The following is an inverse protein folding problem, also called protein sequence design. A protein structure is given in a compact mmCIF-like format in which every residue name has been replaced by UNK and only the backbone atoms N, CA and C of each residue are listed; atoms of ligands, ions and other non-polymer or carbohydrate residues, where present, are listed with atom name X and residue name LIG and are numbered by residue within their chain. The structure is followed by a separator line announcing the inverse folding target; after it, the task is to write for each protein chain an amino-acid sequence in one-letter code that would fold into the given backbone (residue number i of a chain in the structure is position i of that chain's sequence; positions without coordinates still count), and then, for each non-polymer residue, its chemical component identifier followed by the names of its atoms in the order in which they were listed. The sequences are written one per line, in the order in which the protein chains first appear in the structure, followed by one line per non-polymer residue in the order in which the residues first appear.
data_IF_048071886438
#
_entry.id   IF_048071886438
#
_cell.length_a   1.000
_cell.length_b   1.000
_cell.length_c   1.000
_cell.angle_alpha   90.00
_cell.angle_beta   90.00
_cell.angle_gamma   90.00
#
_symmetry.space_group_name_H-M   'P 1'
#
loop_
_entity.id
_entity.type
_entity.pdbx_description
1 polymer ?
#
# COMPACT_ATOMS: atom_id res chain seq x y z
N UNK A 1 -17.23 -23.70 -2.86
CA UNK A 1 -16.01 -24.66 -2.58
C UNK A 1 -16.51 -26.66 -3.17
N UNK A 2 -17.97 -26.66 -2.55
CA UNK A 2 -18.40 -27.84 -3.09
C UNK A 2 -18.37 -27.99 -4.90
N UNK A 3 -17.98 -26.91 -5.53
CA UNK A 3 -17.92 -27.46 -7.04
C UNK A 3 -16.38 -27.42 -7.45
N UNK A 4 -15.12 -26.48 -6.66
CA UNK A 4 -14.50 -26.26 -7.21
C UNK A 4 -13.11 -26.42 -6.09
N UNK A 5 -13.55 -27.17 -5.17
CA UNK A 5 -13.08 -27.17 -4.03
C UNK A 5 -12.62 -25.80 -3.35
N UNK A 6 -11.72 -26.05 -2.10
CA UNK A 6 -11.64 -25.43 -0.77
C UNK A 6 -10.43 -24.71 -1.24
N UNK A 7 -10.08 -23.05 -1.39
CA UNK A 7 -8.84 -22.47 -2.05
C UNK A 7 -7.99 -22.95 -1.42
N UNK A 8 -6.62 -22.44 -1.45
CA UNK A 8 -5.53 -22.55 -0.90
C UNK A 8 -5.21 -21.74 0.42
N UNK A 9 -5.87 -20.53 -0.01
CA UNK A 9 -5.62 -19.19 1.27
C UNK A 9 -6.40 -18.51 0.96
N UNK A 10 -7.11 -17.72 2.07
CA UNK A 10 -7.85 -16.26 1.97
C UNK A 10 -6.37 -15.32 1.75
N UNK A 11 -6.47 -14.21 1.04
CA UNK A 11 -5.46 -13.15 0.47
C UNK A 11 -6.65 -12.08 0.85
N UNK A 12 -5.84 -11.02 1.48
CA UNK A 12 -6.33 -9.62 2.25
C UNK A 12 -5.52 -8.40 1.76
N UNK A 13 -5.64 -7.55 0.42
CA UNK A 13 -4.77 -6.26 0.69
C UNK A 13 -5.46 -5.34 1.12
N UNK A 14 -4.14 -4.56 1.86
CA UNK A 14 -4.33 -3.57 2.57
C UNK A 14 -5.16 -3.57 3.65
N UNK A 15 -5.59 -4.34 4.55
CA UNK A 15 -6.36 -4.19 5.96
C UNK A 15 -5.73 -3.53 6.36
N UNK A 16 -6.56 -1.90 7.19
CA UNK A 16 -6.35 -1.00 7.95
C UNK A 16 -7.98 -0.76 8.43
N UNK A 17 -7.39 0.01 9.69
CA UNK A 17 -8.43 0.44 10.15
C UNK A 17 -9.84 0.98 9.98
N UNK A 18 -9.59 1.59 8.66
CA UNK A 18 -10.79 2.13 8.09
C UNK A 18 -11.21 1.17 6.92
N UNK A 19 -10.44 0.26 6.14
CA UNK A 19 -11.15 -0.69 5.86
C UNK A 19 -10.60 -2.38 6.14
N UNK A 20 -11.20 -2.94 7.61
CA UNK A 20 -10.65 -3.99 8.24
C UNK A 20 -11.24 -4.73 7.13
N UNK A 21 -10.50 -6.39 7.14
CA UNK A 21 -11.03 -7.51 6.90
C UNK A 21 -12.19 -8.07 7.85
N UNK A 22 -13.69 -8.53 7.19
CA UNK A 22 -14.32 -8.20 8.30
C UNK A 22 -14.89 -9.64 8.25
N UNK A 23 -14.76 -10.76 7.39
CA UNK A 23 -15.00 -11.97 6.75
C UNK A 23 -13.74 -12.98 6.63
N UNK A 24 -12.54 -12.15 6.32
CA UNK A 24 -11.92 -13.18 5.63
C UNK A 24 -11.27 -13.92 7.20
N UNK A 25 -10.74 -13.44 8.05
CA UNK A 25 -10.47 -13.82 9.44
C UNK A 25 -11.30 -15.17 10.27
N UNK A 26 -12.31 -15.03 10.05
CA UNK A 26 -13.59 -15.80 10.82
C UNK A 26 -13.68 -17.35 9.87
N UNK A 27 -13.71 -16.93 8.60
CA UNK A 27 -13.46 -17.78 7.17
C UNK A 27 -12.11 -18.55 7.07
N UNK A 28 -11.32 -17.49 7.17
CA UNK A 28 -10.09 -18.80 7.44
C UNK A 28 -10.25 -19.43 8.47
N UNK A 29 -10.38 -18.98 9.38
CA UNK A 29 -10.36 -20.06 10.90
C UNK A 29 -11.25 -20.96 11.05
N UNK A 30 -12.37 -21.19 10.46
CA UNK A 30 -13.43 -21.88 10.29
C UNK A 30 -13.39 -23.12 9.11
N UNK A 31 -12.80 -23.15 8.36
CA UNK A 31 -12.20 -23.80 7.65
C UNK A 31 -10.94 -24.75 7.04
N UNK A 32 -10.40 -23.47 8.29
CA UNK A 32 -8.56 -24.16 8.43
C UNK A 32 -7.80 -23.50 6.69
N UNK A 33 -8.25 -22.90 6.61
CA UNK A 33 -7.58 -22.01 5.40
C UNK A 33 -6.50 -20.98 5.76
N UNK A 34 -4.89 -20.82 5.49
CA UNK A 34 -4.28 -20.13 5.96
C UNK A 34 -4.46 -18.88 5.38
N UNK A 35 -4.80 -17.82 6.12
CA UNK A 35 -4.95 -16.21 5.96
C UNK A 35 -4.02 -15.55 6.14
N UNK A 36 -3.55 -14.66 4.67
CA UNK A 36 -2.48 -13.77 4.55
C UNK A 36 -3.02 -12.76 4.07
N UNK A 37 -2.15 -11.88 4.50
CA UNK A 37 -2.33 -10.19 4.17
C UNK A 37 -0.95 -9.98 3.20
N UNK A 38 -1.20 -8.52 2.35
CA UNK A 38 -0.52 -7.81 2.05
C UNK A 38 -0.26 -6.11 2.46
N UNK A 39 0.36 -5.68 2.82
CA UNK A 39 0.25 -4.00 2.84
C UNK A 39 -0.80 -3.89 4.01
N UNK A 40 -0.57 -5.12 5.06
CA UNK A 40 -1.70 -4.56 6.55
C UNK A 40 -1.14 -3.62 7.17
N UNK A 41 -1.57 -2.62 7.66
CA UNK A 41 -1.46 -1.46 8.80
C UNK A 41 -1.99 -1.19 9.31
N UNK A 42 -0.50 -0.92 10.58
CA UNK A 42 -1.12 -0.86 11.85
C UNK A 42 -0.57 0.86 12.38
N UNK A 43 -1.21 1.01 13.20
CA UNK A 43 -1.06 2.66 13.78
C UNK A 43 -1.67 1.99 15.65
N UNK A 44 -0.51 2.88 16.66
CA UNK A 44 -0.94 2.49 18.13
C UNK A 44 -1.73 3.94 17.73
N UNK A 45 -1.83 4.68 17.39
CA UNK A 45 -3.25 6.51 17.20
C UNK A 45 -3.86 5.61 17.21
N UNK A 46 -4.75 4.80 16.63
CA UNK A 46 -6.13 4.15 16.54
C UNK A 46 -6.55 3.21 16.92
N UNK A 47 -5.57 2.86 18.44
CA UNK A 47 -6.29 1.93 19.12
C UNK A 47 -7.41 2.94 20.28
N UNK A 48 -7.50 3.84 20.28
CA UNK A 48 -8.94 5.08 20.86
C UNK A 48 -9.47 5.60 19.69
N UNK A 49 -10.78 6.12 20.61
CA UNK A 49 -11.36 6.94 20.01
C UNK A 49 -12.49 5.62 18.59
N UNK A 50 -12.94 6.53 17.55
CA UNK A 50 -13.56 6.23 16.53
C UNK A 50 -13.26 5.13 15.82
N UNK A 51 -12.06 4.33 15.76
CA UNK A 51 -11.24 3.68 15.15
C UNK A 51 -10.95 2.63 15.94
N UNK A 52 -10.90 2.41 16.85
CA UNK A 52 -10.53 1.53 18.49
C UNK A 52 -10.91 -0.33 17.76
N UNK A 53 -12.60 -0.09 17.40
CA UNK A 53 -12.80 -1.32 17.49
C UNK A 53 -12.37 -2.24 16.13
N UNK A 54 -12.55 -0.91 14.52
CA UNK A 54 -11.76 -1.78 13.52
C UNK A 54 -10.29 -2.11 13.33
N UNK A 55 -9.85 -1.02 14.79
CA UNK A 55 -8.34 -1.66 14.48
C UNK A 55 -7.50 -2.34 15.18
N UNK A 56 -8.93 -3.14 16.19
CA UNK A 56 -8.59 -4.31 17.18
C UNK A 56 -8.92 -5.44 16.02
N UNK A 57 -10.04 -5.24 14.91
CA UNK A 57 -10.15 -6.40 14.15
C UNK A 57 -8.96 -6.65 13.32
N UNK A 58 -8.16 -5.80 12.72
CA UNK A 58 -6.82 -5.42 11.69
C UNK A 58 -5.92 -6.16 13.18
N UNK A 59 -5.61 -5.94 14.14
CA UNK A 59 -4.76 -6.98 14.88
C UNK A 59 -4.90 -7.90 15.17
N UNK A 60 -5.69 -8.85 15.64
CA UNK A 60 -6.42 -9.94 15.41
C UNK A 60 -6.14 -10.53 13.74
N UNK A 61 -6.41 -9.96 12.73
CA UNK A 61 -6.34 -10.72 11.90
C UNK A 61 -4.90 -10.76 11.38
N UNK A 62 -3.81 -9.59 11.62
CA UNK A 62 -2.40 -9.67 11.61
C UNK A 62 -1.84 -10.74 12.46
N UNK A 63 -2.22 -10.45 13.73
CA UNK A 63 -1.82 -12.28 14.76
C UNK A 63 -1.49 -13.07 13.80
N UNK A 64 -3.04 -13.47 13.73
CA UNK A 64 -3.79 -15.29 13.00
C UNK A 64 -3.04 -15.32 11.85
N UNK A 65 -2.36 -14.56 10.91
CA UNK A 65 -2.29 -14.57 9.91
C UNK A 65 -0.75 -15.95 9.63
N UNK A 66 -0.88 -16.53 8.57
CA UNK A 66 -0.23 -17.60 8.21
C UNK A 66 1.41 -16.71 7.68
N UNK A 67 1.14 -15.39 6.86
CA UNK A 67 2.11 -14.35 6.63
C UNK A 67 1.54 -12.87 6.49
N UNK A 68 1.87 -11.93 6.71
CA UNK A 68 1.32 -10.78 6.17
C UNK A 68 2.88 -10.13 5.60
N UNK A 69 2.60 -9.93 4.32
CA UNK A 69 3.53 -9.32 3.51
C UNK A 69 3.55 -7.91 3.46
N UNK A 70 5.13 -7.24 3.75
CA UNK A 70 5.12 -6.03 3.73
C UNK A 70 5.83 -5.73 3.12
N UNK A 71 5.46 -4.75 1.89
CA UNK A 71 6.30 -3.80 1.37
C UNK A 71 7.62 -2.84 1.52
N UNK A 72 6.95 -1.99 2.27
CA UNK A 72 8.30 -1.11 2.96
C UNK A 72 8.67 -1.77 4.84
N UNK A 73 9.92 -1.46 4.69
CA UNK A 73 10.21 -1.55 5.82
C UNK A 73 9.54 -0.98 7.13
N UNK A 74 8.99 0.62 6.70
CA UNK A 74 7.92 1.10 7.67
C UNK A 74 6.73 0.31 8.18
N UNK A 75 6.55 -0.19 7.00
CA UNK A 75 5.48 -1.64 7.92
C UNK A 75 5.82 -2.84 8.36
N UNK A 76 6.88 -3.17 8.13
CA UNK A 76 7.03 -4.06 8.57
C UNK A 76 7.56 -3.79 10.32
N UNK A 77 8.00 -2.86 10.31
CA UNK A 77 8.64 -2.40 11.87
C UNK A 77 7.23 -1.75 12.29
N UNK A 78 6.02 -0.89 11.88
CA UNK A 78 5.18 -0.86 12.41
C UNK A 78 4.18 -2.29 12.89
N UNK A 79 4.21 -3.45 12.37
CA UNK A 79 3.76 -4.44 12.65
C UNK A 79 4.67 -5.19 13.45
N UNK A 80 5.60 -5.35 13.64
CA UNK A 80 6.74 -5.79 14.36
C UNK A 80 6.45 -5.32 16.27
N UNK A 81 6.61 -3.95 16.12
CA UNK A 81 6.20 -3.30 17.49
C UNK A 81 5.20 -3.38 17.56
N UNK A 82 3.46 -3.42 17.02
CA UNK A 82 2.10 -3.83 17.26
C UNK A 82 2.11 -5.35 18.31
N UNK A 83 2.58 -6.19 17.15
CA UNK A 83 2.88 -7.65 16.86
C UNK A 83 3.73 -8.53 17.55
N UNK A 84 4.62 -8.49 18.38
CA UNK A 84 5.73 -9.34 17.95
C UNK A 84 5.37 -10.40 17.47
N UNK A 85 5.21 -11.42 18.00
CA UNK A 85 4.86 -12.44 17.02
C UNK A 85 4.33 -13.18 15.98
N UNK A 86 3.80 -11.78 15.26
CA UNK A 86 2.97 -11.70 13.40
C UNK A 86 4.43 -12.58 12.46
N UNK A 87 3.79 -13.17 11.64
CA UNK A 87 4.85 -13.99 10.88
C UNK A 87 4.69 -12.90 9.40
N UNK A 88 5.84 -12.38 9.62
CA UNK A 88 6.02 -11.34 8.71
C UNK A 88 6.83 -11.25 7.51
N UNK A 89 6.96 -11.68 6.21
CA UNK A 89 7.78 -11.67 5.01
C UNK A 89 8.00 -10.16 4.18
N UNK A 90 8.56 -10.00 3.39
CA UNK A 90 9.06 -8.53 2.67
C UNK A 90 8.90 -8.82 1.31
N UNK A 91 8.24 -8.11 0.82
CA UNK A 91 8.19 -8.34 -0.77
C UNK A 91 8.48 -6.92 -1.31
N UNK A 92 9.46 -6.32 -1.87
CA UNK A 92 9.71 -5.07 -2.41
C UNK A 92 8.59 -5.01 -3.58
N UNK A 93 8.44 -4.03 -3.69
CA UNK A 93 7.32 -3.39 -4.71
C UNK A 93 8.17 -3.77 -6.18
N UNK A 94 7.63 -4.14 -6.83
CA UNK A 94 8.19 -4.44 -8.22
C UNK A 94 6.93 -3.89 -9.75
N UNK A 95 7.41 -3.89 -10.96
CA UNK A 95 6.84 -3.63 -11.76
C UNK A 95 7.53 -4.46 -13.16
N UNK A 96 6.52 -5.15 -13.67
CA UNK A 96 7.17 -5.79 -14.87
C UNK A 96 7.62 -4.46 -15.77
N UNK A 97 9.03 -4.45 -16.07
CA UNK A 97 10.14 -3.40 -17.24
C UNK A 97 9.94 -3.67 -18.68
N UNK A 98 9.47 -5.05 -19.08
CA UNK A 98 9.23 -5.19 -20.35
C UNK A 98 8.73 -4.01 -21.52
N UNK A 99 7.97 -3.43 -20.50
CA UNK A 99 6.75 -2.35 -21.13
C UNK A 99 7.79 -0.98 -21.73
N UNK A 100 8.49 -0.80 -20.92
CA UNK A 100 9.22 0.19 -20.75
C UNK A 100 11.18 -0.13 -21.39
N UNK A 101 11.32 -0.60 -22.01
CA UNK A 101 12.82 -1.21 -22.89
C UNK A 101 13.14 0.25 -23.60
N UNK A 102 11.71 1.07 -24.66
CA UNK A 102 12.00 1.50 -25.46
C UNK A 102 12.69 3.44 -24.65
N UNK A 103 13.68 3.17 -25.20
CA UNK A 103 14.89 4.54 -24.42
C UNK A 103 13.99 5.87 -25.88
N UNK A 104 13.62 7.48 -25.10
CA UNK A 104 13.61 8.02 -26.11
C UNK A 104 14.96 8.50 -26.94
N UNK A 105 14.88 8.78 -28.39
CA UNK A 105 15.93 8.91 -29.04
C UNK A 105 16.78 10.09 -28.59
N UNK A 106 18.06 9.67 -28.52
CA UNK A 106 18.79 11.33 -28.53
C UNK A 106 18.62 12.31 -28.99
N UNK A 107 18.21 13.17 -28.50
CA UNK A 107 18.14 14.50 -28.80
C UNK A 107 16.69 15.24 -28.33
N UNK A 108 16.14 14.39 -28.13
CA UNK A 108 14.24 15.00 -27.66
C UNK A 108 14.32 16.23 -26.90
N UNK A 109 13.30 17.13 -27.06
CA UNK A 109 13.53 18.18 -26.15
C UNK A 109 12.83 17.26 -24.48
N UNK A 110 13.25 18.17 -23.59
CA UNK A 110 13.33 17.66 -22.40
C UNK A 110 11.89 18.20 -21.95
N UNK A 111 10.88 16.44 -21.38
CA UNK A 111 9.76 16.46 -21.07
C UNK A 111 9.52 16.63 -19.97
N UNK A 112 8.73 17.11 -19.05
CA UNK A 112 8.66 17.02 -17.94
C UNK A 112 7.48 16.50 -17.39
N UNK A 113 6.74 15.59 -16.71
CA UNK A 113 5.67 14.39 -16.56
C UNK A 113 5.22 14.92 -15.39
N UNK A 114 4.22 15.09 -14.38
CA UNK A 114 3.65 15.33 -13.59
C UNK A 114 2.42 13.91 -13.53
N UNK A 115 2.84 12.80 -12.55
CA UNK A 115 1.98 11.60 -12.23
C UNK A 115 1.08 12.28 -10.67
N UNK A 116 -0.08 13.34 -10.36
CA UNK A 116 -0.52 13.43 -9.85
C UNK A 116 -1.99 12.98 -8.92
N UNK A 117 -2.35 12.63 -7.94
CA UNK A 117 -3.94 13.10 -7.88
C UNK A 117 -4.09 14.41 -7.35
N UNK A 118 -5.33 14.88 -7.65
CA UNK A 118 -6.12 16.37 -7.72
C UNK A 118 -6.88 16.35 -6.49
N UNK A 119 -6.57 16.46 -5.33
CA UNK A 119 -7.31 16.45 -4.15
C UNK A 119 -7.52 17.51 -3.37
N UNK A 120 -8.27 18.32 -2.61
CA UNK A 120 -7.94 19.18 -1.43
C UNK A 120 -6.96 18.84 -0.13
N UNK A 121 -6.41 19.20 0.53
CA UNK A 121 -5.37 19.05 1.32
C UNK A 121 -3.87 18.72 1.10
N UNK A 122 -3.19 18.20 1.55
CA UNK A 122 -1.29 18.45 1.04
C UNK A 122 -1.16 18.15 -0.27
N UNK A 123 -2.45 17.69 -0.61
CA UNK A 123 -1.86 17.27 -2.52
C UNK A 123 -1.96 18.75 -3.27
N UNK A 124 -2.90 20.03 -2.79
CA UNK A 124 -2.75 21.20 -3.27
C UNK A 124 -1.44 22.08 -3.10
N UNK A 125 -0.86 21.57 -1.67
CA UNK A 125 0.28 22.16 -1.26
C UNK A 125 1.34 21.61 -2.25
N UNK A 126 1.69 19.97 -2.33
CA UNK A 126 2.25 19.48 -3.49
C UNK A 126 2.15 20.17 -5.18
N UNK A 127 1.59 20.58 -5.38
CA UNK A 127 1.19 21.82 -6.39
C UNK A 127 1.58 23.08 -6.36
N UNK A 128 1.53 23.72 -5.43
CA UNK A 128 2.47 24.74 -5.50
C UNK A 128 3.63 24.82 -4.97
N UNK A 129 4.46 23.92 -4.40
CA UNK A 129 5.73 23.54 -4.82
C UNK A 129 6.35 23.32 -5.70
N UNK A 130 5.59 22.37 -6.16
CA UNK A 130 6.07 22.01 -8.35
C UNK A 130 6.14 23.40 -9.02
N UNK A 131 4.91 24.25 -8.53
CA UNK A 131 4.78 25.40 -9.49
C UNK A 131 6.02 26.62 -9.50
N UNK A 132 6.22 26.66 -7.96
CA UNK A 132 7.51 27.60 -7.36
C UNK A 132 8.92 26.40 -8.21
N UNK A 133 8.73 25.16 -8.03
CA UNK A 133 10.07 24.87 -8.53
C UNK A 133 10.09 25.21 -9.82
N UNK A 134 9.04 24.86 -10.81
CA UNK A 134 8.91 25.17 -12.07
C UNK A 134 9.35 26.53 -12.33
N UNK A 135 9.39 27.28 -11.67
CA UNK A 135 9.26 28.57 -11.57
C UNK A 135 10.69 29.04 -12.06
N UNK A 136 11.94 28.20 -11.20
CA UNK A 136 13.15 28.68 -11.02
C UNK A 136 13.85 28.31 -12.42
N UNK A 137 13.47 27.32 -13.31
CA UNK A 137 13.82 26.39 -14.32
C UNK A 137 13.13 27.24 -15.72
N UNK A 138 12.06 28.11 -15.64
CA UNK A 138 11.17 28.62 -16.67
C UNK A 138 12.20 28.83 -18.32
N UNK A 139 13.41 29.65 -17.70
CA UNK A 139 14.85 29.98 -18.62
C UNK A 139 15.39 28.56 -19.56
N UNK A 140 14.79 27.42 -19.04
CA UNK A 140 15.32 26.40 -19.88
C UNK A 140 14.46 25.99 -21.02
N UNK A 141 14.35 25.04 -22.30
CA UNK A 141 13.59 24.47 -23.31
C UNK A 141 13.20 23.17 -22.69
N UNK A 142 12.16 23.36 -21.97
CA UNK A 142 11.59 22.31 -21.49
C UNK A 142 9.51 22.40 -21.91
N UNK A 143 8.94 21.59 -21.82
CA UNK A 143 7.50 21.32 -22.09
C UNK A 143 7.00 20.90 -21.16
N UNK A 144 5.93 20.42 -19.79
CA UNK A 144 5.06 20.19 -18.94
C UNK A 144 3.77 19.07 -19.71
N UNK A 145 4.08 17.83 -19.24
CA UNK A 145 2.82 17.17 -19.71
C UNK A 145 1.89 16.73 -18.36
N UNK A 146 0.65 16.72 -18.08
CA UNK A 146 -0.02 15.93 -16.65
C UNK A 146 -0.90 14.95 -16.85
#
# INVERSE_FOLDING_TARGET
WDRDGKPDLWFSYHPYYKAPDLIGPELASAFAVPYVTAEASYSRRRNAGLWADTQALVARAIEQAALNICFTQRDRQGLTDAIPDAALGMLSPFIDTSVFREMPARGCPTRLVTVAMMRPGDKVESYRMLAQALGRIGHLPWTMSV
#
